data_IF_414324361338
#
_entry.id   IF_414324361338
#
_cell.length_a   1.000
_cell.length_b   1.000
_cell.length_c   1.000
_cell.angle_alpha   90.00
_cell.angle_beta   90.00
_cell.angle_gamma   90.00
#
_symmetry.space_group_name_H-M   'P 1'
#
loop_
_entity.id
_entity.type
_entity.pdbx_description
1 polymer ?
#
# COMPACT_ATOMS: atom_id res chain seq x y z
N UNK A 1 5.85 20.17 -5.89
CA UNK A 1 5.03 19.71 -7.22
C UNK A 1 6.38 18.64 -7.70
N UNK A 2 6.60 17.38 -7.18
CA UNK A 2 7.55 16.54 -7.99
C UNK A 2 7.41 15.57 -8.40
N UNK A 3 5.75 14.97 -8.79
CA UNK A 3 5.87 13.74 -9.57
C UNK A 3 6.24 14.32 -11.06
N UNK A 4 6.87 13.18 -11.68
CA UNK A 4 6.93 12.12 -10.83
C UNK A 4 8.36 11.66 -9.92
N UNK A 5 9.16 12.30 -10.17
CA UNK A 5 10.07 12.24 -9.41
C UNK A 5 10.44 11.51 -8.36
N UNK A 6 8.95 11.84 -7.03
CA UNK A 6 8.27 11.53 -6.13
C UNK A 6 7.32 10.68 -6.29
N UNK A 7 6.68 9.68 -5.44
CA UNK A 7 5.57 8.86 -5.88
C UNK A 7 4.50 10.04 -5.15
N UNK A 8 3.09 9.53 -5.61
CA UNK A 8 2.29 10.55 -5.27
C UNK A 8 1.93 9.80 -3.59
N UNK A 9 0.94 10.56 -2.91
CA UNK A 9 0.65 10.39 -1.82
C UNK A 9 -0.93 9.34 -1.94
N UNK A 10 -1.17 7.77 -1.61
CA UNK A 10 -2.11 7.17 -2.15
C UNK A 10 -2.89 7.03 -0.67
N UNK A 11 -4.28 6.85 -0.42
CA UNK A 11 -4.90 6.47 1.05
C UNK A 11 -6.13 6.19 0.68
N UNK A 12 -6.44 4.77 0.92
CA UNK A 12 -7.84 4.61 1.37
C UNK A 12 -8.67 5.68 1.82
N UNK A 13 -9.86 5.61 1.54
CA UNK A 13 -10.64 6.93 1.77
C UNK A 13 -11.97 6.49 3.16
N UNK A 14 -12.22 4.87 2.98
CA UNK A 14 -12.87 3.66 2.99
C UNK A 14 -12.24 2.98 4.18
N UNK A 15 -12.55 2.74 5.41
CA UNK A 15 -12.66 2.09 6.46
C UNK A 15 -11.85 1.10 5.99
N UNK A 16 -10.79 0.39 6.50
CA UNK A 16 -9.63 -0.69 5.98
C UNK A 16 -9.39 -1.21 7.34
N UNK A 17 -9.92 -3.23 6.99
CA UNK A 17 -9.27 -4.41 8.09
C UNK A 17 -8.41 -4.90 7.49
N UNK A 18 -6.88 -4.81 7.09
CA UNK A 18 -5.98 -5.49 6.01
C UNK A 18 -4.90 -5.48 6.79
N UNK A 19 -3.68 -6.46 6.39
CA UNK A 19 -2.42 -6.55 7.79
C UNK A 19 -1.35 -5.32 6.57
N UNK A 20 -1.37 -5.06 5.85
CA UNK A 20 -0.67 -4.01 5.24
C UNK A 20 -1.85 -2.05 5.29
N UNK A 21 -2.58 -2.17 5.75
CA UNK A 21 -3.32 -0.44 5.46
C UNK A 21 -3.36 -0.01 7.21
N UNK A 22 -3.12 0.85 7.23
CA UNK A 22 -3.09 1.84 8.53
C UNK A 22 -4.35 2.22 9.21
N UNK A 23 -4.63 2.91 10.06
CA UNK A 23 -5.81 3.47 10.63
C UNK A 23 -6.49 4.45 9.58
N UNK A 24 -5.52 5.23 9.38
CA UNK A 24 -5.88 6.38 8.65
C UNK A 24 -5.96 6.16 7.01
N UNK A 25 -5.94 5.11 6.61
CA UNK A 25 -5.93 4.48 5.57
C UNK A 25 -4.86 4.57 4.71
N UNK A 26 -3.81 5.37 4.91
CA UNK A 26 -2.31 4.88 4.40
C UNK A 26 -2.01 3.15 4.25
N UNK A 27 -1.26 2.97 3.01
CA UNK A 27 -0.89 1.88 2.77
C UNK A 27 0.73 1.95 2.66
N UNK A 28 0.93 0.43 3.28
CA UNK A 28 2.29 0.32 3.38
C UNK A 28 2.89 -0.99 2.33
N UNK A 29 3.08 -0.03 1.37
CA UNK A 29 3.45 -0.61 -0.20
C UNK A 29 4.88 -0.12 -0.37
N UNK A 30 6.12 -0.78 -0.72
CA UNK A 30 7.00 -0.61 -0.94
C UNK A 30 7.20 0.66 -2.24
N UNK A 31 6.48 0.17 -3.93
CA UNK A 31 6.66 1.05 -4.60
C UNK A 31 5.88 2.76 -4.48
N UNK A 32 5.78 2.42 -3.42
CA UNK A 32 5.34 4.13 -2.62
C UNK A 32 5.91 4.82 -1.85
N UNK A 33 7.03 4.29 -1.95
CA UNK A 33 8.24 4.37 -0.96
C UNK A 33 9.61 4.38 -1.35
N UNK A 34 10.72 3.29 -0.94
CA UNK A 34 12.17 3.14 -1.23
C UNK A 34 11.93 2.73 -2.61
N UNK A 35 10.95 2.02 -3.41
CA UNK A 35 11.32 1.17 -4.47
C UNK A 35 10.60 1.81 -5.61
N UNK A 36 9.97 3.48 -5.78
CA UNK A 36 9.25 4.05 -6.55
C UNK A 36 10.40 4.41 -7.89
N UNK A 37 9.88 4.35 -9.03
CA UNK A 37 10.28 4.53 -9.57
C UNK A 37 9.53 5.73 -10.95
N UNK A 38 10.27 6.90 -11.44
CA UNK A 38 9.30 7.25 -11.95
C UNK A 38 8.77 7.01 -13.77
N UNK A 39 8.68 5.60 -13.46
CA UNK A 39 8.15 4.31 -14.65
C UNK A 39 6.48 4.22 -14.14
N UNK A 40 6.44 4.40 -12.99
CA UNK A 40 5.01 3.84 -12.57
C UNK A 40 4.07 5.00 -12.53
N UNK A 41 2.95 4.32 -13.43
CA UNK A 41 1.51 5.39 -13.55
C UNK A 41 0.66 4.70 -12.35
N UNK A 42 -0.54 5.49 -12.73
CA UNK A 42 -1.51 5.36 -11.78
C UNK A 42 -2.05 4.33 -11.93
N UNK A 43 -2.08 3.39 -13.16
CA UNK A 43 -2.76 2.07 -13.51
C UNK A 43 -1.67 0.86 -12.92
N UNK A 44 -0.67 1.32 -12.41
CA UNK A 44 0.22 0.25 -12.10
C UNK A 44 0.26 0.83 -10.68
N UNK A 45 0.51 1.54 -10.03
CA UNK A 45 -0.50 2.02 -8.49
C UNK A 45 -1.10 0.75 -8.23
N UNK A 46 -2.53 1.42 -8.82
CA UNK A 46 -3.58 0.49 -8.75
C UNK A 46 -4.04 -1.26 -8.93
N UNK A 47 -2.93 -1.40 -9.57
CA UNK A 47 -2.57 -2.90 -10.00
C UNK A 47 -2.14 -3.85 -9.02
N UNK A 48 -0.71 -2.61 -8.12
CA UNK A 48 -0.20 -3.39 -7.22
C UNK A 48 -0.92 -3.21 -5.80
N UNK A 49 -1.47 -2.24 -5.38
CA UNK A 49 -2.63 -2.10 -4.51
C UNK A 49 -3.94 -3.40 -4.77
N UNK A 50 -4.39 -3.88 -5.74
CA UNK A 50 -5.32 -4.95 -6.09
C UNK A 50 -4.60 -6.16 -5.32
N UNK A 51 -3.20 -5.95 -5.84
CA UNK A 51 -2.55 -8.36 -5.39
C UNK A 51 -1.94 -7.56 -4.37
N UNK A 52 -2.04 -6.75 -3.58
CA UNK A 52 -1.65 -6.83 -2.26
C UNK A 52 -2.88 -6.36 -1.15
N UNK A 53 -4.01 -6.78 -1.79
CA UNK A 53 -5.63 -6.95 -0.99
C UNK A 53 -5.84 -8.60 -1.67
N UNK A 54 -5.18 -8.98 -2.48
CA UNK A 54 -5.28 -10.52 -2.55
C UNK A 54 -4.56 -11.27 -1.87
N UNK A 55 -3.06 -10.90 -1.98
CA UNK A 55 -1.79 -11.85 -0.88
C UNK A 55 -1.11 -10.66 -0.45
N UNK A 56 -1.89 -10.22 1.04
CA UNK A 56 -0.91 -9.71 1.95
C UNK A 56 -0.01 -10.01 2.16
N UNK A 57 0.91 -9.01 2.41
CA UNK A 57 2.42 -8.85 3.03
C UNK A 57 2.71 -9.45 4.69
N UNK A 58 2.63 -10.57 5.30
CA UNK A 58 2.32 -10.48 7.06
C UNK A 58 3.58 -10.37 7.53
N UNK A 59 5.10 -10.13 6.82
CA UNK A 59 6.32 -9.59 7.07
C UNK A 59 6.40 -8.53 7.68
N UNK A 60 5.21 -7.61 7.02
CA UNK A 60 5.48 -5.90 7.34
C UNK A 60 4.07 -5.24 7.66
N UNK A 61 3.44 -6.27 8.42
CA UNK A 61 2.00 -5.45 8.93
C UNK A 61 2.31 -4.07 8.85
N UNK A 62 1.56 -3.24 9.04
CA UNK A 62 0.93 -1.47 9.01
C UNK A 62 -0.50 -2.15 10.11
N UNK A 63 -0.66 -3.12 9.94
CA UNK A 63 -2.25 -3.91 11.42
C UNK A 63 -1.69 -4.97 11.49
N UNK A 64 -1.48 -5.02 12.76
CA UNK A 64 -0.76 -6.19 13.49
C UNK A 64 -1.75 -7.23 13.74
N UNK A 65 -3.05 -7.02 14.04
CA UNK A 65 -3.86 -7.22 14.35
C UNK A 65 -4.53 -8.52 13.52
N UNK A 66 -4.74 -7.83 12.35
CA UNK A 66 -5.24 -8.28 11.02
C UNK A 66 -4.42 -9.59 10.30
N UNK A 67 -3.08 -9.08 10.60
CA UNK A 67 -1.79 -9.77 10.39
C UNK A 67 -1.90 -10.60 10.89
N UNK A 68 -2.29 -10.99 12.43
CA UNK A 68 -2.28 -12.16 13.57
C UNK A 68 -3.39 -12.93 13.23
N UNK A 69 -4.64 -12.28 12.67
CA UNK A 69 -5.91 -13.09 12.45
C UNK A 69 -5.83 -14.10 10.88
N UNK A 70 -4.65 -13.60 10.10
CA UNK A 70 -4.92 -14.49 8.75
C UNK A 70 -3.82 -15.23 8.73
N UNK A 71 -2.67 -15.49 9.54
CA UNK A 71 -2.19 -16.11 9.97
C UNK A 71 -2.49 -17.52 11.07
#
# INVERSE_FOLDING_TARGET
EDYPNKPPTVRFVSRMFHPNIYADGSICLDILQNQWSPIYDVAAILTSIQSLLCDPNPNSPANSEAARMFS
#
